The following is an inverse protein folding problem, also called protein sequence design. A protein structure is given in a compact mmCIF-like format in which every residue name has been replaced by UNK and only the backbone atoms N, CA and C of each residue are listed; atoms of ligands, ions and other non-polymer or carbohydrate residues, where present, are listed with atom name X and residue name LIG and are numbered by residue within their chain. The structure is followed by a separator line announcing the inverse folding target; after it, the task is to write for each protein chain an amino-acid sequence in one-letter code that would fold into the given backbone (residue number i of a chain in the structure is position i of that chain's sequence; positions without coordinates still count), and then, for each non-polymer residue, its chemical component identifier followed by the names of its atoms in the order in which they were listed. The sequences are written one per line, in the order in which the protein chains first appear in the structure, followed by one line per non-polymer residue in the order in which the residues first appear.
data_IF_336661806787
#
_entry.id   IF_336661806787
#
_cell.length_a   1.000
_cell.length_b   1.000
_cell.length_c   1.000
_cell.angle_alpha   90.00
_cell.angle_beta   90.00
_cell.angle_gamma   90.00
#
_symmetry.space_group_name_H-M   'P 1'
#
loop_
_entity.id
_entity.type
_entity.pdbx_description
1 polymer ?
#
# COMPACT_ATOMS: atom_id res chain seq x y z
N UNK A 1 9.12 3.09 12.61
CA UNK A 1 9.13 4.20 12.18
C UNK A 1 10.62 4.83 12.25
N UNK A 2 11.72 4.44 11.26
CA UNK A 2 12.92 4.35 11.92
C UNK A 2 13.37 5.88 12.00
N UNK A 3 14.27 5.95 13.02
CA UNK A 3 14.65 7.17 14.07
C UNK A 3 15.04 8.06 13.12
N UNK A 4 15.93 7.85 12.06
CA UNK A 4 16.46 9.21 11.00
C UNK A 4 15.78 9.50 10.25
N UNK A 5 14.39 8.92 10.09
CA UNK A 5 13.04 9.65 9.27
C UNK A 5 12.49 10.67 10.59
N UNK A 6 12.39 10.49 11.48
CA UNK A 6 11.74 11.38 12.50
C UNK A 6 12.79 12.68 13.42
N UNK A 7 14.01 12.68 12.82
CA UNK A 7 15.20 14.11 12.97
C UNK A 7 14.84 14.45 11.82
N UNK A 8 14.91 13.71 10.30
CA UNK A 8 14.59 15.13 8.96
C UNK A 8 13.20 15.32 9.15
N UNK A 9 12.11 14.94 9.34
CA UNK A 9 10.84 15.46 9.39
C UNK A 9 10.17 15.37 10.39
N UNK A 10 10.43 16.00 11.25
CA UNK A 10 9.63 15.97 12.70
C UNK A 10 8.22 16.15 12.98
N UNK A 11 7.54 16.56 12.16
CA UNK A 11 6.13 16.85 11.58
C UNK A 11 5.73 15.47 11.37
N UNK A 12 6.48 14.56 10.86
CA UNK A 12 6.16 13.08 10.31
C UNK A 12 5.61 12.31 11.23
N UNK A 13 4.42 11.85 10.93
CA UNK A 13 3.63 10.96 11.79
C UNK A 13 3.07 9.13 11.56
N UNK A 14 3.41 9.80 10.50
CA UNK A 14 3.43 8.01 9.57
C UNK A 14 4.15 7.90 8.60
N UNK A 15 4.11 7.00 7.83
CA UNK A 15 4.86 6.86 6.54
C UNK A 15 3.91 5.47 6.02
N UNK A 16 3.95 5.77 4.90
CA UNK A 16 2.67 5.49 4.25
C UNK A 16 2.94 4.45 2.70
N UNK A 17 2.50 3.11 2.31
CA UNK A 17 3.38 2.00 1.41
C UNK A 17 2.32 1.32 0.51
N UNK A 18 2.37 0.99 -0.53
CA UNK A 18 1.99 0.20 -0.89
C UNK A 18 2.65 -1.12 -1.22
N UNK A 19 2.38 -2.30 -0.48
CA UNK A 19 2.84 -3.86 0.62
C UNK A 19 2.13 -4.61 -0.87
N UNK A 20 3.02 -5.41 -1.82
CA UNK A 20 2.41 -6.56 -2.50
C UNK A 20 2.49 -7.90 -1.51
N UNK A 21 1.56 -8.93 -1.22
CA UNK A 21 1.89 -10.01 -0.39
C UNK A 21 1.33 -11.28 -1.60
N UNK A 22 2.67 -12.05 -2.27
CA UNK A 22 2.38 -13.09 -2.92
C UNK A 22 1.00 -13.83 -2.46
N UNK A 23 0.32 -14.41 -3.49
CA UNK A 23 -0.63 -15.01 -3.46
C UNK A 23 -0.52 -16.44 -4.75
N UNK A 24 -1.52 -17.85 -3.71
CA UNK A 24 -1.32 -18.77 -5.00
C UNK A 24 -1.53 -18.25 -6.28
N UNK A 25 -1.38 -18.64 -7.19
CA UNK A 25 -1.67 -18.34 -9.06
C UNK A 25 -3.41 -19.06 -8.66
N UNK A 26 -4.19 -18.09 -9.26
CA UNK A 26 -5.38 -18.57 -9.36
C UNK A 26 -5.50 -19.16 -10.28
N UNK A 27 -6.90 -20.11 -10.52
CA UNK A 27 -7.10 -21.08 -11.30
C UNK A 27 -7.94 -20.25 -12.50
N UNK A 28 -8.59 -19.34 -12.01
CA UNK A 28 -9.63 -18.28 -13.29
C UNK A 28 -8.38 -17.71 -13.45
N UNK A 29 -8.32 -17.76 -14.88
CA UNK A 29 -7.13 -16.78 -16.27
C UNK A 29 -7.48 -15.71 -15.78
N UNK A 30 -8.42 -14.49 -15.78
CA UNK A 30 -8.97 -13.63 -15.75
C UNK A 30 -8.21 -12.71 -14.23
N UNK A 31 -8.76 -13.48 -13.00
CA UNK A 31 -8.07 -13.57 -11.92
C UNK A 31 -6.90 -13.39 -11.74
N UNK A 32 -6.03 -14.27 -12.11
CA UNK A 32 -4.38 -14.73 -12.77
C UNK A 32 -4.05 -13.70 -13.44
N UNK A 33 -5.18 -13.10 -14.64
CA UNK A 33 -4.28 -11.97 -15.40
C UNK A 33 -4.23 -10.48 -14.55
N UNK A 34 -5.42 -10.67 -13.67
CA UNK A 34 -5.94 -9.34 -12.72
C UNK A 34 -4.86 -9.24 -11.45
N UNK A 35 -4.06 -10.38 -10.88
CA UNK A 35 -3.57 -10.59 -10.01
C UNK A 35 -1.94 -10.70 -10.31
N UNK A 36 -1.72 -10.50 -11.59
CA UNK A 36 -0.16 -10.73 -11.72
C UNK A 36 0.40 -9.23 -11.86
N UNK A 37 1.19 -8.88 -10.66
CA UNK A 37 2.11 -8.20 -10.34
C UNK A 37 3.37 -8.06 -11.54
N UNK A 38 3.40 -6.91 -12.30
CA UNK A 38 4.48 -6.98 -13.34
C UNK A 38 6.01 -6.59 -13.18
N UNK A 39 5.47 -6.30 -11.58
CA UNK A 39 7.20 -5.65 -10.62
C UNK A 39 7.43 -6.85 -10.44
N UNK A 40 6.75 -8.08 -9.36
CA UNK A 40 6.98 -8.86 -8.78
C UNK A 40 7.13 -10.36 -9.52
N UNK A 41 6.80 -10.02 -10.86
CA UNK A 41 6.58 -11.32 -11.59
C UNK A 41 5.98 -12.89 -10.66
N UNK A 42 4.94 -12.23 -10.59
CA UNK A 42 3.65 -12.96 -9.65
C UNK A 42 2.53 -13.05 -9.02
N UNK A 43 1.91 -13.96 -9.16
CA UNK A 43 -0.21 -12.75 -8.29
C UNK A 43 0.32 -12.59 -6.89
N UNK A 44 -0.05 -11.58 -6.80
CA UNK A 44 0.00 -10.82 -5.35
C UNK A 44 -1.47 -9.79 -5.51
N UNK A 45 -1.57 -9.97 -4.04
CA UNK A 45 -2.53 -9.01 -4.00
C UNK A 45 -1.72 -7.78 -3.36
N UNK A 46 -2.37 -6.44 -3.26
CA UNK A 46 -1.97 -4.91 -2.94
C UNK A 46 -2.67 -4.47 -1.81
N UNK A 47 -1.65 -3.79 -0.46
CA UNK A 47 -2.32 -3.28 0.41
C UNK A 47 -1.70 -1.31 0.57
N UNK A 48 -2.33 -0.74 0.94
CA UNK A 48 -2.01 0.32 1.17
C UNK A 48 -2.01 0.47 3.17
N UNK A 49 -0.57 0.51 3.23
CA UNK A 49 -0.80 0.31 4.59
C UNK A 49 0.37 1.52 5.29
N UNK A 50 -0.32 1.99 6.13
CA UNK A 50 0.37 3.53 7.02
C UNK A 50 0.87 2.57 8.40
N UNK A 51 2.49 3.16 8.61
CA UNK A 51 2.89 2.56 10.20
C UNK A 51 3.09 3.76 10.51
N UNK A 52 2.67 4.07 11.52
CA UNK A 52 3.51 5.38 13.12
C UNK A 52 4.21 4.59 13.57
N UNK A 53 5.06 4.95 14.29
CA UNK A 53 6.12 4.98 15.54
C UNK A 53 5.39 3.54 16.48
N UNK A 54 4.19 3.57 16.69
CA UNK A 54 2.97 2.37 17.49
C UNK A 54 2.98 1.60 16.88
N UNK A 55 3.02 1.34 15.30
CA UNK A 55 2.41 0.46 14.89
C UNK A 55 1.56 0.60 13.49
N UNK A 56 0.95 -0.51 13.45
CA UNK A 56 -0.23 -0.10 11.47
C UNK A 56 -1.53 0.78 12.14
N UNK A 57 -1.03 1.91 11.44
CA UNK A 57 -2.17 2.92 11.55
C UNK A 57 -3.21 2.86 11.05
N UNK A 58 -3.31 2.45 9.72
CA UNK A 58 -4.04 2.23 8.62
C UNK A 58 -3.70 1.02 7.40
N UNK A 59 -4.62 0.56 7.06
CA UNK A 59 -4.92 -0.97 6.78
C UNK A 59 -5.98 -0.12 5.63
N UNK A 60 -5.63 -0.72 4.34
CA UNK A 60 -7.00 -0.89 3.12
C UNK A 60 -7.34 -1.95 3.10
N UNK A 61 -8.48 -1.86 2.15
CA UNK A 61 -9.42 -3.03 1.63
C UNK A 61 -7.90 -3.87 0.51
N UNK A 62 -8.07 -4.74 0.53
CA UNK A 62 -6.59 -6.06 -0.41
C UNK A 62 -7.19 -5.15 -1.85
N UNK A 63 -6.29 -4.65 -2.63
CA UNK A 63 -6.34 -4.89 -4.18
C UNK A 63 -5.59 -5.62 -4.93
N UNK A 64 -6.02 -5.82 -5.91
CA UNK A 64 -5.70 -7.16 -7.76
C UNK A 64 -3.76 -6.38 -7.60
N UNK A 65 -3.39 -7.21 -7.61
CA UNK A 65 -1.56 -7.34 -7.41
C UNK A 65 -1.08 -6.14 -9.29
N UNK A 66 -2.14 -6.03 -10.22
CA UNK A 66 -1.71 -5.13 -11.43
C UNK A 66 -2.63 -4.06 -10.69
N UNK A 67 -3.22 -3.49 -9.83
CA UNK A 67 -3.69 -2.53 -9.96
C UNK A 67 -2.12 -1.27 -8.96
N UNK A 68 -2.38 -0.21 -9.76
CA UNK A 68 -1.75 1.13 -9.78
C UNK A 68 -1.27 1.81 -8.21
N UNK A 69 -0.13 1.91 -7.43
CA UNK A 69 -0.26 2.74 -6.57
C UNK A 69 -1.28 3.99 -6.43
N UNK A 70 -0.68 4.82 -7.15
CA UNK A 70 -1.47 5.73 -7.83
C UNK A 70 -3.20 5.94 -7.60
N UNK A 71 -3.84 4.66 -8.04
CA UNK A 71 -5.15 4.18 -8.31
C UNK A 71 -5.58 3.83 -6.55
N UNK A 72 -4.62 3.00 -6.15
CA UNK A 72 -4.46 2.69 -4.70
C UNK A 72 -4.90 4.14 -3.72
N UNK A 73 -3.81 4.94 -4.05
CA UNK A 73 -3.59 5.88 -2.97
C UNK A 73 -4.83 6.85 -3.33
N UNK A 74 -5.33 6.95 -4.37
CA UNK A 74 -6.49 7.99 -4.72
C UNK A 74 -7.82 7.73 -4.13
N UNK A 75 -8.30 6.11 -4.55
CA UNK A 75 -9.06 5.75 -4.36
C UNK A 75 -10.03 5.73 -2.66
N UNK A 76 -9.19 5.55 -1.52
CA UNK A 76 -9.40 5.17 -0.01
C UNK A 76 -9.17 5.97 0.54
N UNK A 77 -8.85 7.13 0.01
CA UNK A 77 -8.57 8.52 1.34
C UNK A 77 -9.99 9.31 1.72
N UNK A 78 -11.28 8.59 2.44
CA UNK A 78 -11.64 9.94 3.26
C UNK A 78 -10.66 10.46 4.28
N UNK A 79 -10.01 11.75 3.62
CA UNK A 79 -10.00 12.77 4.93
C UNK A 79 -8.97 14.03 3.84
N UNK A 80 -9.99 15.22 3.36
CA UNK A 80 -9.07 16.20 3.31
C UNK A 80 -8.74 16.77 4.70
N UNK A 81 -7.88 16.47 5.07
CA UNK A 81 -7.14 17.36 5.78
C UNK A 81 -6.05 16.55 7.00
N UNK A 82 -5.76 15.07 6.84
CA UNK A 82 -4.87 14.10 7.75
C UNK A 82 -3.73 13.82 6.64
N UNK A 83 -3.25 13.79 5.44
CA UNK A 83 -2.27 13.79 4.88
C UNK A 83 -2.15 14.95 4.00
N UNK A 84 -1.47 16.05 4.16
CA UNK A 84 -0.51 17.02 3.62
C UNK A 84 0.37 15.91 3.91
N UNK A 85 1.33 15.64 2.68
CA UNK A 85 2.35 15.15 2.49
C UNK A 85 3.45 16.26 2.86
N UNK A 86 4.01 16.52 3.40
CA UNK A 86 4.99 17.18 4.36
C UNK A 86 5.99 16.86 5.36
#
# INVERSE_FOLDING_TARGET
MPIMMKKKYPSLRCTIDCTEVFIQRPRNLELQALTLSDYKHHNTIKFLVAISPNGISFLSKAWRGRASDRTITILPLPLPGLIQVT
#
